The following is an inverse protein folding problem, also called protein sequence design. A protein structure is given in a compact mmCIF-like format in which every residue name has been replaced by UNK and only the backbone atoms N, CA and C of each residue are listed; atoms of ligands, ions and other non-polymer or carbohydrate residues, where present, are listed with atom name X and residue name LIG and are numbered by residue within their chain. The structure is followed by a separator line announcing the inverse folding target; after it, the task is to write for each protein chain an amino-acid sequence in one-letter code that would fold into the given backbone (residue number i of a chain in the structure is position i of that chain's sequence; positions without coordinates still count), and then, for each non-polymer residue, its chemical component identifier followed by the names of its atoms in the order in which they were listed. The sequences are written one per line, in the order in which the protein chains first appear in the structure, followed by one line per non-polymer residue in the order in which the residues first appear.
data_IF_104045695791
#
_entry.id   IF_104045695791
#
_cell.length_a   1.000
_cell.length_b   1.000
_cell.length_c   1.000
_cell.angle_alpha   90.00
_cell.angle_beta   90.00
_cell.angle_gamma   90.00
#
_symmetry.space_group_name_H-M   'P 1'
#
loop_
_entity.id
_entity.type
_entity.pdbx_description
1 polymer ?
#
# COMPACT_ATOMS: atom_id res chain seq x y z
N UNK A 1 22.40 16.81 9.85
CA UNK A 1 22.26 16.80 11.39
C UNK A 1 22.35 15.53 11.51
N UNK A 2 23.16 15.58 12.75
CA UNK A 2 23.77 14.21 13.52
C UNK A 2 22.51 14.06 14.59
N UNK A 3 22.45 12.55 14.47
CA UNK A 3 21.58 12.20 15.25
C UNK A 3 19.65 12.16 15.39
N UNK A 4 19.60 12.35 13.94
CA UNK A 4 18.21 11.73 13.26
C UNK A 4 18.13 10.70 13.04
N UNK A 5 18.85 9.40 12.66
CA UNK A 5 18.89 8.18 12.25
C UNK A 5 17.77 7.20 13.47
N UNK A 6 16.26 6.65 12.86
CA UNK A 6 15.71 5.94 13.94
C UNK A 6 14.91 7.06 14.59
N UNK A 7 14.99 8.20 14.78
CA UNK A 7 14.33 9.32 15.34
C UNK A 7 12.66 9.43 15.37
N UNK A 8 12.59 8.88 13.87
CA UNK A 8 10.78 8.71 13.85
C UNK A 8 10.48 7.16 13.27
N UNK A 9 9.30 6.79 14.44
CA UNK A 9 9.12 5.39 13.83
C UNK A 9 7.49 5.67 13.89
N UNK A 10 6.98 4.68 12.52
CA UNK A 10 5.52 4.33 12.27
C UNK A 10 5.65 3.19 12.00
N UNK A 11 4.26 2.24 12.80
CA UNK A 11 3.95 1.42 12.22
C UNK A 11 2.34 1.46 11.61
N UNK A 12 2.48 0.28 10.79
CA UNK A 12 1.20 -0.02 10.01
C UNK A 12 1.18 -0.96 9.08
N UNK A 13 -0.22 -0.86 8.28
CA UNK A 13 -0.32 -2.06 7.02
C UNK A 13 0.68 -1.46 5.74
N UNK A 14 1.74 -2.25 5.47
CA UNK A 14 2.23 -1.93 3.93
C UNK A 14 1.36 -2.52 3.01
N UNK A 15 0.69 -1.75 1.76
CA UNK A 15 -0.25 -2.36 1.09
C UNK A 15 0.46 -1.89 -0.21
N UNK A 16 0.22 -2.71 -1.24
CA UNK A 16 0.95 -2.61 -2.79
C UNK A 16 -0.85 -1.77 -3.29
N UNK A 17 -0.54 -0.57 -3.56
CA UNK A 17 -1.74 0.34 -4.10
C UNK A 17 -1.47 -0.18 -5.63
N UNK A 18 -3.36 -0.95 -6.41
CA UNK A 18 -3.40 -1.02 -7.77
C UNK A 18 -4.36 -0.10 -8.39
N UNK A 19 -3.44 0.72 -8.90
CA UNK A 19 -4.46 1.82 -8.97
C UNK A 19 -4.72 1.57 -10.84
N UNK A 20 -6.07 1.97 -11.23
CA UNK A 20 -6.63 2.51 -12.40
C UNK A 20 -7.54 3.45 -12.72
N UNK A 21 -7.92 3.62 -14.10
CA UNK A 21 -9.25 4.48 -13.90
C UNK A 21 -9.91 3.85 -14.49
N UNK A 22 -11.48 3.85 -13.98
CA UNK A 22 -12.58 3.20 -13.84
C UNK A 22 -13.77 3.70 -14.59
N UNK A 23 -14.58 3.15 -14.67
CA UNK A 23 -16.25 3.55 -14.96
C UNK A 23 -17.25 3.53 -13.42
N UNK A 24 -17.92 3.99 -13.63
CA UNK A 24 -19.33 3.68 -12.46
C UNK A 24 -19.69 2.35 -12.13
N UNK A 25 -19.79 2.07 -13.90
CA UNK A 25 -20.59 0.36 -13.59
C UNK A 25 -19.58 -0.20 -12.92
N UNK A 26 -17.91 -0.17 -12.92
CA UNK A 26 -17.48 -1.10 -12.28
C UNK A 26 -17.55 -1.17 -10.64
N UNK A 27 -17.91 0.28 -10.21
CA UNK A 27 -17.83 0.56 -8.69
C UNK A 27 -19.28 0.28 -8.35
N UNK A 28 -20.16 0.33 -9.42
CA UNK A 28 -21.71 -0.40 -9.08
C UNK A 28 -21.56 -1.62 -8.78
N UNK A 29 -20.86 -2.47 -9.93
CA UNK A 29 -20.47 -4.21 -9.74
C UNK A 29 -19.74 -4.63 -8.71
N UNK A 30 -19.10 -3.52 -7.45
CA UNK A 30 -18.38 -4.23 -6.52
C UNK A 30 -19.62 -3.26 -5.26
N UNK A 31 -20.30 -2.66 -5.29
CA UNK A 31 -21.17 -2.26 -4.40
C UNK A 31 -20.29 -1.03 -3.24
N UNK A 32 -19.04 -0.16 -4.58
CA UNK A 32 -18.49 0.97 -3.45
C UNK A 32 -18.64 2.08 -4.08
N UNK A 33 -19.07 3.16 -2.85
CA UNK A 33 -19.54 4.35 -3.42
C UNK A 33 -18.11 4.99 -3.87
N UNK A 34 -18.27 5.75 -4.71
CA UNK A 34 -17.50 7.34 -5.13
C UNK A 34 -17.06 7.95 -3.98
N UNK A 35 -15.36 8.03 -3.96
CA UNK A 35 -15.31 9.08 -2.67
C UNK A 35 -14.82 7.82 -1.67
N UNK A 36 -14.60 6.72 -1.58
CA UNK A 36 -15.07 6.28 -0.37
C UNK A 36 -13.66 5.25 0.16
N UNK A 37 -13.46 4.90 1.30
CA UNK A 37 -12.39 3.65 1.56
C UNK A 37 -12.99 2.92 2.66
N UNK A 38 -12.89 1.62 2.22
CA UNK A 38 -13.60 0.75 2.54
C UNK A 38 -12.53 -0.40 2.76
N UNK A 39 -12.81 -1.59 3.93
CA UNK A 39 -11.79 -2.82 3.97
C UNK A 39 -12.33 -3.47 2.87
N UNK A 40 -11.49 -4.99 2.30
CA UNK A 40 -12.24 -5.81 1.29
C UNK A 40 -13.11 -6.67 2.17
N UNK A 41 -14.46 -6.86 1.33
CA UNK A 41 -14.91 -8.21 1.75
C UNK A 41 -14.95 -9.10 0.68
N UNK A 42 -15.61 -10.50 0.38
CA UNK A 42 -15.05 -11.68 -0.23
C UNK A 42 -15.76 -11.23 -1.76
N UNK A 43 -17.02 -10.01 -1.73
CA UNK A 43 -17.37 -9.55 -2.78
C UNK A 43 -16.65 -8.77 -3.62
N UNK A 44 -15.59 -8.22 -3.43
CA UNK A 44 -14.18 -7.46 -3.54
C UNK A 44 -13.19 -8.69 -4.53
N UNK A 45 -13.13 -9.26 -3.90
CA UNK A 45 -11.91 -10.25 -4.05
C UNK A 45 -11.62 -10.33 -5.86
N UNK A 46 -12.68 -11.02 -6.23
CA UNK A 46 -12.39 -10.42 -8.19
C UNK A 46 -11.98 -9.61 -8.47
N UNK A 47 -12.35 -7.77 -7.83
CA UNK A 47 -12.04 -6.93 -8.27
C UNK A 47 -9.94 -6.89 -8.89
N UNK A 48 -9.90 -7.01 -7.74
CA UNK A 48 -7.83 -7.07 -7.95
C UNK A 48 -7.74 -7.45 -8.99
N UNK A 49 -7.79 -8.38 -9.67
CA UNK A 49 -7.41 -9.37 -11.00
C UNK A 49 -7.67 -8.75 -12.15
N UNK A 50 -9.40 -8.14 -12.04
CA UNK A 50 -9.89 -7.17 -12.73
C UNK A 50 -8.78 -5.90 -12.93
N UNK A 51 -9.25 -5.51 -12.37
CA UNK A 51 -8.12 -4.00 -12.15
C UNK A 51 -6.80 -3.78 -12.62
N UNK A 52 -6.08 -5.34 -12.30
CA UNK A 52 -4.46 -6.09 -12.82
C UNK A 52 -4.85 -5.97 -14.64
N UNK A 53 -5.99 -6.50 -14.73
CA UNK A 53 -5.85 -6.36 -16.19
C UNK A 53 -6.22 -5.16 -17.15
N UNK A 54 -6.45 -4.06 -16.58
CA UNK A 54 -6.89 -3.06 -17.48
C UNK A 54 -5.95 -2.05 -17.76
N UNK A 55 -5.57 -1.37 -18.93
CA UNK A 55 -4.91 -0.62 -19.65
C UNK A 55 -4.15 0.51 -18.92
N UNK A 56 -2.64 0.77 -18.79
CA UNK A 56 -2.68 1.53 -17.76
C UNK A 56 -2.73 1.37 -16.10
N UNK A 57 -2.58 0.45 -15.51
CA UNK A 57 -2.38 -0.36 -14.31
C UNK A 57 -1.40 0.26 -13.77
N UNK A 58 -1.28 1.06 -12.77
CA UNK A 58 -0.58 1.10 -11.85
C UNK A 58 0.13 0.29 -10.62
N UNK A 59 1.21 0.02 -10.23
CA UNK A 59 1.33 -0.32 -8.87
C UNK A 59 2.00 0.45 -8.09
N UNK A 60 1.56 0.93 -7.31
CA UNK A 60 2.62 1.65 -6.22
C UNK A 60 2.66 1.47 -4.92
N UNK A 61 3.83 1.24 -4.25
CA UNK A 61 3.95 1.20 -2.58
C UNK A 61 3.24 2.19 -1.95
N UNK A 62 2.19 1.46 -1.16
CA UNK A 62 1.37 2.01 -0.60
C UNK A 62 0.87 1.57 0.92
N UNK A 63 -0.13 2.32 1.61
CA UNK A 63 -0.50 2.08 2.63
C UNK A 63 0.04 3.70 3.40
N UNK A 64 -0.85 3.91 4.81
CA UNK A 64 -1.01 5.13 4.57
C UNK A 64 -0.01 5.58 5.51
N UNK A 65 0.20 4.72 6.79
CA UNK A 65 1.52 5.02 7.51
C UNK A 65 2.77 4.96 6.72
N UNK A 66 3.29 4.06 6.15
CA UNK A 66 4.27 4.39 4.87
C UNK A 66 4.48 5.07 4.13
N UNK A 67 3.07 5.77 3.58
CA UNK A 67 3.05 6.96 2.36
C UNK A 67 3.77 8.30 3.52
N UNK A 68 3.52 8.36 4.70
CA UNK A 68 3.23 9.50 5.76
C UNK A 68 4.89 9.39 5.93
N UNK A 69 5.38 7.96 6.13
CA UNK A 69 6.89 7.52 6.69
C UNK A 69 7.80 8.01 5.41
N UNK A 70 7.08 8.11 4.62
CA UNK A 70 8.19 8.20 3.16
C UNK A 70 8.43 9.89 2.79
N UNK A 71 7.33 9.90 3.13
CA UNK A 71 7.35 11.72 2.96
C UNK A 71 7.64 12.48 3.63
N UNK A 72 7.91 11.59 5.19
CA UNK A 72 8.79 12.41 6.31
C UNK A 72 10.10 12.21 5.66
N UNK A 73 10.46 10.76 5.69
CA UNK A 73 12.02 10.52 5.02
C UNK A 73 11.95 11.49 4.23
N UNK A 74 11.89 12.14 2.93
CA UNK A 74 11.70 12.99 1.85
C UNK A 74 12.09 14.39 2.45
N UNK A 75 10.66 14.47 3.45
CA UNK A 75 11.19 16.19 3.87
C UNK A 75 12.71 15.96 4.86
N UNK A 76 13.30 15.20 5.24
CA UNK A 76 14.15 15.35 6.68
C UNK A 76 15.61 15.41 5.65
N UNK A 77 15.48 14.31 4.47
CA UNK A 77 16.83 14.49 3.65
C UNK A 77 18.02 13.59 4.15
N UNK A 78 17.35 13.10 5.44
CA UNK A 78 18.83 12.43 6.46
C UNK A 78 18.38 10.74 5.80
N UNK A 79 19.43 10.00 5.50
CA UNK A 79 19.11 8.54 5.38
C UNK A 79 18.73 7.85 6.49
N UNK A 80 17.83 6.87 6.55
CA UNK A 80 17.11 6.27 7.73
C UNK A 80 16.77 7.15 8.97
N UNK A 81 16.19 7.98 8.71
CA UNK A 81 16.37 9.29 9.60
C UNK A 81 14.38 8.93 10.49
N UNK A 82 13.75 7.71 9.70
CA UNK A 82 12.25 7.32 9.77
C UNK A 82 12.68 5.86 9.71
N UNK A 83 12.05 4.83 10.47
CA UNK A 83 11.71 3.93 10.80
C UNK A 83 9.84 3.49 10.44
N UNK A 84 10.03 2.22 9.54
CA UNK A 84 8.03 1.59 8.92
C UNK A 84 8.92 0.53 9.16
N UNK A 85 7.35 -0.07 10.38
CA UNK A 85 7.23 -1.44 10.48
C UNK A 85 6.08 -1.57 10.04
N UNK A 86 5.63 -3.22 9.75
CA UNK A 86 4.73 -3.41 9.08
C UNK A 86 4.60 -5.23 8.88
N UNK A 87 3.66 -5.48 8.14
CA UNK A 87 3.86 -7.56 8.07
C UNK A 87 3.14 -6.72 5.94
N UNK A 88 4.41 -7.94 5.86
CA UNK A 88 4.23 -8.11 3.84
C UNK A 88 4.20 -9.77 3.52
N UNK A 89 3.91 -10.32 2.69
CA UNK A 89 4.25 -11.56 2.45
C UNK A 89 5.67 -11.68 1.44
N UNK A 90 6.01 -13.16 1.64
CA UNK A 90 7.23 -13.63 0.89
C UNK A 90 6.88 -13.48 -0.65
N UNK A 91 6.48 -12.78 -1.20
CA UNK A 91 6.10 -12.31 -2.43
C UNK A 91 7.02 -11.35 -3.17
N UNK A 92 6.54 -10.75 -4.62
CA UNK A 92 7.21 -10.26 -5.62
C UNK A 92 6.76 -8.69 -5.05
N UNK A 93 5.24 -8.50 -4.97
CA UNK A 93 4.77 -7.12 -4.21
C UNK A 93 5.36 -6.91 -2.65
N UNK A 94 5.50 -7.19 -1.98
CA UNK A 94 6.53 -7.09 -0.75
C UNK A 94 8.11 -6.81 -0.78
N UNK A 95 8.37 -7.64 -1.89
CA UNK A 95 9.98 -7.59 -2.26
C UNK A 95 9.73 -5.93 -2.76
N UNK A 96 8.85 -5.96 -3.96
CA UNK A 96 9.08 -4.19 -4.50
C UNK A 96 8.66 -2.93 -3.30
N UNK A 97 8.18 -3.42 -2.66
CA UNK A 97 7.53 -2.51 -1.66
C UNK A 97 8.92 -2.32 -1.03
N UNK A 98 10.00 -3.35 -0.06
CA UNK A 98 11.48 -3.20 0.50
C UNK A 98 12.26 -2.57 -0.35
N UNK A 99 12.40 -3.16 -1.78
CA UNK A 99 13.39 -2.28 -2.65
C UNK A 99 12.85 -0.69 -2.38
N UNK A 100 11.67 -0.16 -2.82
CA UNK A 100 11.79 1.27 -3.12
C UNK A 100 11.43 1.88 -1.49
N UNK A 101 11.06 1.59 -0.75
CA UNK A 101 10.96 1.90 0.23
C UNK A 101 12.20 2.45 1.25
N UNK A 102 13.15 1.36 0.54
CA UNK A 102 14.65 1.41 1.11
C UNK A 102 15.76 2.33 0.51
N UNK A 103 15.35 2.56 -0.90
CA UNK A 103 15.93 3.52 -2.04
C UNK A 103 15.50 4.77 -1.64
N UNK A 104 14.13 5.29 -1.12
CA UNK A 104 13.78 6.35 -0.68
C UNK A 104 14.72 6.62 0.86
N UNK A 105 15.29 6.07 1.21
CA UNK A 105 16.32 6.29 2.66
C UNK A 105 15.55 5.80 3.99
N UNK A 106 14.14 5.12 3.75
CA UNK A 106 13.60 4.74 5.00
C UNK A 106 14.15 3.61 5.90
N UNK A 107 14.32 3.41 6.53
CA UNK A 107 14.76 2.34 7.17
C UNK A 107 13.59 1.12 7.63
N UNK A 108 13.14 0.47 6.83
CA UNK A 108 12.09 -0.51 6.57
C UNK A 108 12.30 -1.85 7.55
N UNK A 109 11.45 -2.04 8.11
CA UNK A 109 11.68 -3.38 8.88
C UNK A 109 10.15 -4.17 8.92
N UNK A 110 10.27 -4.86 7.98
CA UNK A 110 9.13 -5.71 7.87
C UNK A 110 8.54 -6.89 8.36
N UNK A 111 8.00 -7.49 8.82
CA UNK A 111 7.80 -8.71 9.30
C UNK A 111 7.43 -9.61 7.77
N UNK A 112 7.63 -10.89 7.67
CA UNK A 112 7.89 -11.43 6.18
C UNK A 112 6.85 -12.83 6.89
N UNK A 113 5.90 -12.53 6.39
CA UNK A 113 4.61 -13.48 6.13
C UNK A 113 4.75 -14.94 5.31
N UNK A 114 5.41 -15.93 5.24
CA UNK A 114 5.21 -17.05 4.12
C UNK A 114 4.17 -17.53 3.68
N UNK A 115 3.22 -17.33 4.23
CA UNK A 115 1.86 -18.37 4.02
C UNK A 115 0.33 -17.40 3.57
N UNK A 116 0.81 -16.09 3.91
CA UNK A 116 -0.19 -14.87 3.32
C UNK A 116 0.08 -13.84 2.16
N UNK A 117 -0.47 -13.57 1.20
CA UNK A 117 0.39 -12.86 -0.04
C UNK A 117 0.28 -11.14 0.74
N UNK A 118 1.16 -10.24 0.28
CA UNK A 118 1.05 -9.20 0.60
C UNK A 118 -0.16 -8.24 0.81
N UNK A 119 -0.33 -7.65 1.51
CA UNK A 119 -1.91 -6.64 1.26
C UNK A 119 -2.14 -6.05 -0.28
N UNK A 120 -2.77 -5.45 -0.59
CA UNK A 120 -2.97 -4.61 -1.48
C UNK A 120 -4.46 -3.76 -1.89
N UNK A 121 -4.23 -2.73 -2.06
CA UNK A 121 -5.44 -1.79 -2.15
C UNK A 121 -5.75 -1.18 -3.29
N UNK A 122 -6.93 -1.70 -3.98
CA UNK A 122 -8.00 -1.21 -5.22
C UNK A 122 -7.96 0.14 -4.56
N UNK A 123 -7.35 0.96 -5.62
CA UNK A 123 -7.29 2.49 -6.11
C UNK A 123 -8.47 2.68 -7.30
N UNK A 124 -9.34 2.98 -7.37
CA UNK A 124 -10.17 3.21 -8.43
C UNK A 124 -10.72 4.35 -8.85
N UNK A 125 -9.91 5.02 -9.93
CA UNK A 125 -10.05 6.34 -10.15
C UNK A 125 -11.07 6.83 -11.24
N UNK A 126 -12.55 7.39 -11.08
CA UNK A 126 -13.11 8.39 -11.73
C UNK A 126 -12.85 9.70 -11.74
N UNK A 127 -12.37 10.38 -13.08
CA UNK A 127 -12.49 11.84 -13.01
C UNK A 127 -10.99 12.40 -12.16
N UNK A 128 -11.66 13.24 -10.67
CA UNK A 128 -10.84 13.61 -9.55
C UNK A 128 -10.95 12.71 -8.34
N UNK A 129 -11.92 11.61 -8.30
CA UNK A 129 -12.06 11.05 -7.15
C UNK A 129 -11.78 9.93 -7.01
N UNK A 130 -11.45 9.44 -5.79
CA UNK A 130 -10.55 8.12 -5.84
C UNK A 130 -11.43 7.16 -4.57
N UNK A 131 -12.15 6.02 -4.95
CA UNK A 131 -12.20 4.81 -4.20
C UNK A 131 -11.16 4.18 -3.49
N UNK A 132 -10.72 3.55 -2.57
CA UNK A 132 -9.99 3.09 -1.64
C UNK A 132 -10.69 1.48 -1.61
N UNK A 133 -10.55 0.46 -1.68
CA UNK A 133 -10.70 -0.93 -1.17
C UNK A 133 -9.23 -1.58 -0.90
N UNK A 134 -9.14 -1.55 0.91
CA UNK A 134 -8.20 -2.00 1.49
C UNK A 134 -8.32 -4.05 1.58
N UNK A 135 -7.28 -4.74 0.81
CA UNK A 135 -7.39 -6.68 1.30
C UNK A 135 -5.64 -6.36 2.29
N UNK A 136 -6.22 -6.39 3.31
CA UNK A 136 -4.79 -6.07 4.09
C UNK A 136 -4.03 -7.51 4.30
N UNK A 137 -4.67 -8.56 3.46
CA UNK A 137 -4.09 -10.08 4.06
C UNK A 137 -2.67 -10.20 4.78
N UNK A 138 -1.09 -9.96 4.28
CA UNK A 138 -0.14 -10.13 5.76
C UNK A 138 -0.04 -8.83 6.52
N UNK A 139 -0.58 -7.90 6.22
CA UNK A 139 -0.49 -6.73 7.26
C UNK A 139 -1.03 -6.92 8.61
N UNK A 140 -2.75 -7.71 8.59
CA UNK A 140 -2.87 -8.45 9.41
C UNK A 140 -2.51 -9.29 9.95
N UNK A 141 -1.39 -10.09 9.86
CA UNK A 141 -0.83 -10.66 10.39
C UNK A 141 0.70 -10.19 11.10
N UNK A 142 0.60 -8.80 11.56
CA UNK A 142 1.57 -8.25 12.28
C UNK A 142 1.70 -8.69 13.86
N UNK A 143 2.38 -9.57 14.73
CA UNK A 143 2.32 -10.40 15.67
C UNK A 143 3.41 -10.27 16.33
#
# INVERSE_FOLDING_TARGET
MAGLEGSFLCLGNPLLDVSAVVDQAFLDKYEIKLANQILAEEKHLPMYPELAAMPNVEYIPGGAGQNSTRVCQWMLQVPHATTYMGCIGDDEFGSKMTEVATQEGVNVRYLVDAATPTGTCATCIISSERSLVANLAAANNFK
#
